data_IF_444628779127
#
_entry.id   IF_444628779127
#
_cell.length_a   1.000
_cell.length_b   1.000
_cell.length_c   1.000
_cell.angle_alpha   90.00
_cell.angle_beta   90.00
_cell.angle_gamma   90.00
#
_symmetry.space_group_name_H-M   'P 1'
#
loop_
_entity.id
_entity.type
_entity.pdbx_description
1 polymer ?
#
# COMPACT_ATOMS: atom_id res chain seq x y z
N UNK A 1 1.23 10.34 -7.28
CA UNK A 1 1.19 11.34 -8.50
C UNK A 1 1.47 11.97 -7.63
N UNK A 2 1.40 12.69 -6.64
CA UNK A 2 2.28 14.28 -6.33
C UNK A 2 4.02 14.02 -5.96
N UNK A 3 4.59 13.26 -6.13
CA UNK A 3 5.59 12.76 -6.15
C UNK A 3 6.08 12.75 -7.52
N UNK A 4 5.63 11.85 -8.91
CA UNK A 4 5.65 12.25 -10.16
C UNK A 4 5.55 13.92 -10.39
N UNK A 5 4.48 14.46 -9.73
CA UNK A 5 4.07 15.77 -10.45
C UNK A 5 5.75 16.79 -10.29
N UNK A 6 5.89 16.47 -8.95
CA UNK A 6 7.08 16.85 -8.13
C UNK A 6 8.19 16.67 -9.05
N UNK A 7 8.86 16.04 -9.51
CA UNK A 7 10.01 15.37 -10.03
C UNK A 7 9.92 15.62 -11.73
N UNK A 8 8.96 15.55 -12.30
CA UNK A 8 9.17 15.50 -13.41
C UNK A 8 7.99 16.55 -14.38
N UNK A 9 7.29 17.54 -13.10
CA UNK A 9 6.67 18.84 -13.74
C UNK A 9 5.28 18.29 -14.53
N UNK A 10 4.85 17.09 -14.38
CA UNK A 10 3.83 16.76 -15.07
C UNK A 10 2.28 17.44 -14.43
N UNK A 11 1.93 17.93 -15.91
CA UNK A 11 0.97 19.01 -15.74
C UNK A 11 -0.50 17.89 -15.35
N UNK A 12 -0.81 17.31 -14.13
CA UNK A 12 -1.64 16.17 -14.12
C UNK A 12 -2.65 16.84 -13.09
N UNK A 13 -3.80 15.98 -12.59
CA UNK A 13 -4.72 16.59 -11.66
C UNK A 13 -5.99 15.24 -11.75
N UNK A 14 -6.15 14.77 -10.10
CA UNK A 14 -6.75 13.82 -10.02
C UNK A 14 -8.63 13.99 -10.76
N UNK A 15 -8.85 13.37 -10.34
CA UNK A 15 -10.42 13.38 -11.58
C UNK A 15 -11.41 12.67 -10.58
N UNK A 16 -11.13 11.65 -9.75
CA UNK A 16 -11.62 11.17 -8.63
C UNK A 16 -10.84 9.43 -7.92
N UNK A 17 -11.53 9.52 -6.68
CA UNK A 17 -11.31 8.74 -6.12
C UNK A 17 -11.67 7.02 -6.52
N UNK A 18 -10.61 6.04 -6.36
CA UNK A 18 -10.76 4.55 -6.87
C UNK A 18 -10.99 3.96 -6.10
N UNK A 19 -10.27 3.26 -5.31
CA UNK A 19 -9.62 2.51 -4.11
C UNK A 19 -9.04 2.37 -3.18
N UNK A 20 -8.41 1.71 -2.10
CA UNK A 20 -7.79 1.36 -1.51
C UNK A 20 -7.39 0.11 -1.54
N UNK A 21 -5.81 -0.03 -1.71
CA UNK A 21 -5.73 -1.83 -1.86
C UNK A 21 -4.05 -1.53 -0.65
N UNK A 22 -4.55 -2.32 0.51
CA UNK A 22 -3.70 -2.50 1.42
C UNK A 22 -2.68 -3.58 1.33
N UNK A 23 -1.11 -2.67 1.29
CA UNK A 23 -0.32 -3.15 1.53
C UNK A 23 -0.32 -4.41 2.67
N UNK A 24 0.70 -5.53 2.30
CA UNK A 24 0.53 -6.98 3.65
C UNK A 24 1.95 -7.63 3.81
N UNK A 25 2.37 -7.76 4.72
CA UNK A 25 3.59 -8.49 5.38
C UNK A 25 3.04 -9.96 5.12
N UNK A 26 4.00 -10.86 4.21
CA UNK A 26 3.30 -12.30 3.89
C UNK A 26 5.29 -13.03 4.35
N UNK A 27 4.74 -14.26 4.74
CA UNK A 27 6.03 -15.21 5.27
C UNK A 27 5.35 -16.55 4.74
N UNK A 28 6.37 -17.38 4.80
CA UNK A 28 6.70 -19.08 4.52
C UNK A 28 7.25 -19.37 5.75
N UNK A 29 8.11 -18.31 7.00
CA UNK A 29 9.09 -19.09 7.82
C UNK A 29 7.66 -18.62 8.71
N UNK A 30 7.14 -17.37 9.29
CA UNK A 30 6.60 -17.19 9.90
C UNK A 30 4.39 -17.22 9.53
N UNK A 31 4.01 -17.14 10.88
CA UNK A 31 2.30 -16.75 10.55
C UNK A 31 1.89 -15.25 11.31
N UNK A 32 2.60 -15.16 12.40
CA UNK A 32 2.23 -14.02 13.27
C UNK A 32 3.56 -13.04 13.67
N UNK A 33 3.01 -11.81 13.94
CA UNK A 33 4.01 -11.05 14.43
C UNK A 33 4.97 -11.64 15.12
N UNK A 34 4.60 -12.34 16.44
CA UNK A 34 4.89 -12.35 17.97
C UNK A 34 6.59 -13.60 17.24
N UNK A 35 6.64 -14.17 16.76
CA UNK A 35 7.29 -14.98 15.78
C UNK A 35 8.69 -14.65 15.77
N UNK A 36 8.54 -13.09 15.02
CA UNK A 36 9.68 -12.32 14.98
C UNK A 36 10.78 -12.46 16.03
N UNK A 37 11.79 -12.48 15.38
CA UNK A 37 12.94 -12.60 16.25
C UNK A 37 14.20 -11.67 15.58
N UNK A 38 14.95 -11.34 17.33
CA UNK A 38 15.59 -10.31 16.92
C UNK A 38 17.00 -10.74 15.60
N UNK A 39 17.03 -9.77 14.89
CA UNK A 39 18.01 -9.72 13.49
C UNK A 39 17.19 -10.39 12.04
N UNK A 40 16.41 -10.78 12.13
CA UNK A 40 14.95 -10.96 11.22
C UNK A 40 15.07 -10.22 9.82
N UNK A 41 15.18 -10.72 8.89
CA UNK A 41 15.29 -9.73 7.66
C UNK A 41 13.82 -9.49 7.07
N UNK A 42 13.47 -8.51 7.19
CA UNK A 42 12.23 -7.73 6.55
C UNK A 42 12.31 -6.84 4.83
N UNK A 43 11.78 -7.69 4.28
CA UNK A 43 11.60 -6.99 2.92
C UNK A 43 11.08 -6.32 2.50
N UNK A 44 10.92 -4.91 1.94
CA UNK A 44 10.43 -3.57 1.41
C UNK A 44 10.29 -3.06 0.63
N UNK A 45 9.22 -2.16 -0.44
CA UNK A 45 9.89 -2.20 -1.75
C UNK A 45 10.82 -1.14 -1.61
N UNK A 46 10.95 -0.64 -2.41
CA UNK A 46 12.23 -0.02 -2.83
C UNK A 46 11.60 0.90 -2.96
N UNK A 47 10.50 1.56 -3.66
CA UNK A 47 9.88 2.78 -3.62
C UNK A 47 9.51 3.39 -2.19
N UNK A 48 9.98 5.23 -2.44
CA UNK A 48 9.93 5.64 -1.29
C UNK A 48 8.00 5.47 -0.22
N UNK A 49 7.38 5.32 -1.74
CA UNK A 49 6.20 5.46 -1.06
C UNK A 49 5.37 3.91 -0.48
N UNK A 50 5.62 2.98 -0.94
CA UNK A 50 5.16 1.50 -0.43
C UNK A 50 5.82 0.84 0.55
N UNK A 51 7.69 1.40 0.35
CA UNK A 51 8.59 1.36 1.48
C UNK A 51 8.03 1.87 3.04
N UNK A 52 7.91 2.91 2.50
CA UNK A 52 7.58 3.51 4.05
C UNK A 52 6.31 3.44 4.99
N UNK A 53 5.12 2.75 3.48
CA UNK A 53 4.20 2.49 3.79
C UNK A 53 4.11 1.11 5.01
N UNK A 54 5.64 0.10 4.83
CA UNK A 54 5.48 -0.88 5.51
C UNK A 54 6.15 -0.43 6.52
N UNK A 55 6.74 0.32 6.68
CA UNK A 55 6.68 0.61 7.97
C UNK A 55 6.40 1.27 8.88
N UNK A 56 5.17 2.29 8.85
CA UNK A 56 4.07 2.74 9.23
C UNK A 56 3.07 1.63 9.80
N UNK A 57 2.99 0.46 9.05
CA UNK A 57 2.15 -1.34 9.40
C UNK A 57 3.12 -2.00 10.58
N UNK A 58 4.88 -1.53 10.43
CA UNK A 58 5.26 -2.09 11.92
C UNK A 58 4.98 -1.22 12.48
N UNK A 59 4.81 0.27 12.34
CA UNK A 59 4.79 0.68 13.52
C UNK A 59 3.71 0.88 14.12
N UNK A 60 2.26 0.64 13.61
CA UNK A 60 1.03 0.43 13.91
C UNK A 60 0.83 -0.30 14.97
N UNK A 61 1.50 -1.63 14.24
CA UNK A 61 1.37 -2.99 15.15
C UNK A 61 2.55 -3.10 16.44
N UNK A 62 3.21 -1.56 16.76
CA UNK A 62 4.15 -1.75 17.73
C UNK A 62 5.21 -2.19 18.20
N UNK A 63 5.87 -2.87 16.78
CA UNK A 63 7.53 -3.63 16.20
C UNK A 63 8.45 -2.66 16.53
N UNK A 64 8.64 -1.22 15.30
CA UNK A 64 9.29 -0.11 15.64
C UNK A 64 8.69 1.15 15.80
N UNK A 65 9.80 2.19 16.31
CA UNK A 65 8.95 3.58 16.07
C UNK A 65 9.54 4.27 15.00
N UNK A 66 9.04 5.56 14.58
CA UNK A 66 9.95 5.83 13.52
C UNK A 66 9.82 7.61 14.65
N UNK A 67 10.38 8.42 13.93
CA UNK A 67 10.76 9.70 14.60
C UNK A 67 9.34 11.08 13.29
N UNK A 68 8.75 10.53 12.16
CA UNK A 68 8.00 11.37 11.47
C UNK A 68 6.80 11.60 12.26
N UNK A 69 6.31 12.92 11.66
CA UNK A 69 4.75 13.49 12.05
C UNK A 69 3.52 12.69 11.38
N UNK A 70 3.22 12.63 11.73
CA UNK A 70 1.16 12.08 11.15
C UNK A 70 1.32 12.69 9.86
N UNK A 71 0.72 11.52 8.88
CA UNK A 71 0.91 11.62 7.60
C UNK A 71 1.88 11.95 6.62
N UNK A 72 3.35 12.47 7.54
CA UNK A 72 4.42 12.14 6.72
C UNK A 72 4.91 10.20 6.51
N UNK A 73 5.97 9.68 5.34
CA UNK A 73 5.85 8.94 4.90
C UNK A 73 7.61 8.72 5.58
N UNK A 74 7.64 7.69 6.38
CA UNK A 74 9.01 7.41 6.97
C UNK A 74 9.95 6.86 5.86
N UNK A 75 11.56 6.73 6.28
CA UNK A 75 12.47 5.67 5.58
C UNK A 75 13.00 4.89 6.71
N UNK A 76 13.54 4.26 6.37
CA UNK A 76 14.81 3.36 7.58
C UNK A 76 15.13 4.49 8.04
N UNK A 77 16.49 5.20 7.77
CA UNK A 77 16.75 6.34 8.41
C UNK A 77 16.07 6.96 9.64
N UNK A 78 14.81 6.75 9.75
CA UNK A 78 13.74 7.88 10.48
C UNK A 78 13.25 6.62 11.34
N UNK A 79 13.93 5.61 11.99
CA UNK A 79 13.58 4.67 12.70
C UNK A 79 14.53 4.87 14.24
N UNK A 80 13.56 4.97 14.89
CA UNK A 80 14.03 5.37 16.46
C UNK A 80 14.27 4.53 17.68
N UNK A 81 13.09 3.13 17.46
CA UNK A 81 13.19 2.42 18.00
C UNK A 81 12.98 1.09 17.30
N UNK A 82 13.63 -0.30 17.61
CA UNK A 82 13.85 -1.51 16.65
C UNK A 82 14.07 -2.40 17.46
N UNK A 83 13.19 -2.97 18.84
CA UNK A 83 13.84 -3.36 19.82
C UNK A 83 14.35 -4.98 19.17
N UNK A 84 13.82 -5.63 18.15
CA UNK A 84 14.34 -6.75 17.56
C UNK A 84 15.65 -6.73 16.48
N UNK A 85 16.14 -5.51 16.25
CA UNK A 85 17.22 -5.22 15.32
C UNK A 85 16.63 -5.67 13.95
N UNK A 86 15.78 -5.67 13.84
CA UNK A 86 15.38 -6.00 12.45
C UNK A 86 16.13 -5.24 11.08
N UNK A 87 16.60 -6.11 10.29
CA UNK A 87 17.11 -5.70 8.86
C UNK A 87 16.10 -5.62 8.00
N UNK A 88 16.25 -3.98 7.49
CA UNK A 88 15.10 -3.96 6.13
C UNK A 88 16.10 -4.05 4.60
N UNK A 89 15.62 -5.03 3.88
CA UNK A 89 16.07 -5.16 2.60
C UNK A 89 15.02 -4.41 1.03
N UNK A 90 15.61 -3.40 0.95
CA UNK A 90 14.88 -2.98 -0.18
C UNK A 90 14.87 -3.12 -1.54
N UNK A 91 13.75 -3.63 -2.13
CA UNK A 91 13.69 -4.56 -3.49
C UNK A 91 12.71 -4.29 -4.09
N UNK A 92 12.94 -3.78 -5.22
CA UNK A 92 12.05 -3.89 -6.11
C UNK A 92 10.51 -4.48 -5.75
N UNK A 93 9.58 -3.34 -6.57
CA UNK A 93 7.88 -4.04 -5.76
C UNK A 93 7.36 -5.38 -6.27
N UNK A 94 7.69 -5.29 -8.00
CA UNK A 94 7.74 -6.41 -8.19
C UNK A 94 8.02 -7.94 -8.26
N UNK A 95 9.22 -7.77 -7.51
CA UNK A 95 10.31 -8.26 -7.15
C UNK A 95 10.37 -9.58 -6.25
N UNK A 96 9.46 -8.50 -4.81
CA UNK A 96 9.31 -8.78 -3.15
C UNK A 96 8.90 -10.00 -3.20
N UNK A 97 7.33 -10.51 -3.93
CA UNK A 97 6.85 -11.77 -3.91
C UNK A 97 8.10 -13.14 -3.92
N UNK A 98 8.66 -12.79 -5.21
CA UNK A 98 10.00 -13.84 -4.72
C UNK A 98 11.18 -13.99 -4.35
N UNK A 99 11.13 -13.04 -2.91
CA UNK A 99 12.26 -13.54 -1.98
C UNK A 99 11.79 -13.71 -0.10
N UNK A 100 10.35 -14.70 -0.79
CA UNK A 100 10.08 -15.58 0.73
C UNK A 100 10.27 -16.47 0.71
N UNK A 101 11.53 -16.99 0.23
CA UNK A 101 12.07 -18.29 0.91
C UNK A 101 13.67 -17.58 1.18
N UNK A 102 13.76 -16.35 1.33
CA UNK A 102 15.15 -15.74 1.39
C UNK A 102 15.20 -15.60 2.52
N UNK A 103 14.13 -14.40 2.91
CA UNK A 103 14.13 -13.90 3.74
C UNK A 103 13.02 -14.07 4.91
N UNK A 104 12.88 -13.89 5.98
CA UNK A 104 12.01 -14.02 7.16
C UNK A 104 10.55 -13.36 6.79
N UNK A 105 10.40 -12.22 5.87
CA UNK A 105 9.07 -11.79 5.81
C UNK A 105 9.13 -11.07 4.45
N UNK A 106 8.18 -10.60 3.66
CA UNK A 106 8.11 -9.13 3.15
C UNK A 106 7.04 -8.97 2.78
N UNK A 107 6.94 -7.53 3.30
CA UNK A 107 6.00 -6.48 2.02
C UNK A 107 5.38 -6.82 0.85
N UNK A 108 4.64 -6.47 0.34
CA UNK A 108 4.15 -6.69 -0.68
C UNK A 108 2.56 -6.36 -1.08
N UNK A 109 2.77 -5.70 -2.26
CA UNK A 109 1.39 -4.77 -2.73
C UNK A 109 0.53 -5.84 -2.70
N UNK A 110 -0.32 -5.38 -2.69
CA UNK A 110 -2.02 -6.56 -2.62
C UNK A 110 -1.56 -7.12 -4.25
N UNK A 111 -2.30 -5.93 -5.40
CA UNK A 111 -2.00 -6.50 -7.07
C UNK A 111 -0.81 -7.72 -7.15
N UNK A 112 0.66 -7.93 -6.27
CA UNK A 112 1.38 -8.59 -6.85
C UNK A 112 1.72 -9.96 -6.07
N UNK A 113 0.83 -9.70 -4.71
CA UNK A 113 0.44 -10.57 -3.86
C UNK A 113 -0.59 -11.46 -4.80
N UNK A 114 -1.92 -10.79 -5.02
CA UNK A 114 -2.74 -12.00 -5.32
C UNK A 114 -3.01 -12.43 -6.95
N UNK A 115 -2.14 -11.64 -7.67
CA UNK A 115 -1.27 -12.32 -8.89
C UNK A 115 -0.38 -13.47 -9.01
N UNK A 116 -0.02 -13.93 -7.54
CA UNK A 116 1.16 -14.46 -6.72
C UNK A 116 0.28 -15.75 -6.25
N UNK A 117 -1.05 -15.56 -6.17
CA UNK A 117 -1.75 -16.59 -5.25
C UNK A 117 -2.37 -16.06 -3.51
N UNK A 118 -1.90 -14.97 -3.21
CA UNK A 118 -1.90 -14.91 -1.86
C UNK A 118 -3.08 -13.99 -1.90
N UNK A 119 -4.06 -14.12 -0.65
CA UNK A 119 -5.05 -13.31 -0.05
C UNK A 119 -4.80 -12.47 0.45
N UNK A 120 -4.77 -11.05 1.16
CA UNK A 120 -4.62 -10.55 2.06
C UNK A 120 -5.10 -10.95 3.18
N UNK A 121 -6.75 -10.83 3.27
CA UNK A 121 -6.89 -10.91 4.51
C UNK A 121 -7.29 -12.75 4.86
N UNK A 122 -6.46 -13.58 4.17
CA UNK A 122 -6.12 -15.10 4.78
C UNK A 122 -4.63 -15.33 4.99
N UNK A 123 -3.58 -14.62 4.02
CA UNK A 123 -2.40 -15.19 3.85
C UNK A 123 -1.37 -14.24 4.92
N UNK A 124 -1.72 -12.76 5.00
CA UNK A 124 -0.80 -12.01 5.64
C UNK A 124 -0.69 -12.48 7.20
N UNK A 125 1.07 -11.58 7.40
CA UNK A 125 1.26 -12.34 8.44
C UNK A 125 0.59 -10.84 9.26
N UNK A 126 0.16 -9.62 8.80
CA UNK A 126 0.21 -8.47 9.05
C UNK A 126 -0.40 -7.51 7.98
N UNK A 127 -1.36 -6.62 8.08
CA UNK A 127 -1.51 -5.58 6.76
C UNK A 127 -2.26 -4.18 7.18
N UNK A 128 -1.45 -3.20 6.30
CA UNK A 128 -2.69 -2.08 6.62
C UNK A 128 -3.87 -1.89 7.42
N UNK A 129 -3.89 -1.55 7.75
CA UNK A 129 -5.85 -0.82 8.61
C UNK A 129 -5.93 -0.07 8.01
N UNK A 130 -6.63 -0.15 6.99
CA UNK A 130 -7.59 1.16 6.37
C UNK A 130 -8.70 1.52 6.34
N UNK A 131 -9.62 2.00 6.25
CA UNK A 131 -11.16 2.69 6.36
C UNK A 131 -11.57 3.70 5.21
N UNK A 132 -12.78 2.93 4.48
CA UNK A 132 -12.71 3.84 3.55
C UNK A 132 -13.37 5.44 3.46
N UNK A 133 -13.52 5.77 5.07
CA UNK A 133 -14.36 6.67 5.69
C UNK A 133 -12.59 7.55 5.47
N UNK A 134 -11.53 7.14 5.80
CA UNK A 134 -10.15 7.64 5.64
C UNK A 134 -9.80 8.19 4.55
N UNK A 135 -10.50 9.11 3.65
CA UNK A 135 -9.75 9.23 2.21
C UNK A 135 -9.05 10.37 2.55
N UNK A 136 -8.41 10.55 4.13
CA UNK A 136 -7.44 12.19 4.09
C UNK A 136 -5.62 11.03 4.00
N UNK A 137 -5.58 9.46 3.88
CA UNK A 137 -4.86 8.58 3.58
C UNK A 137 -3.90 8.90 1.95
N UNK A 138 -2.73 9.55 2.48
CA UNK A 138 -1.64 9.93 0.73
C UNK A 138 -2.00 8.31 0.00
N UNK A 139 -2.84 7.68 0.23
CA UNK A 139 -2.47 6.03 -0.54
C UNK A 139 -3.98 5.45 -1.05
N UNK A 140 -4.94 6.28 -1.43
CA UNK A 140 -5.73 5.99 -2.13
C UNK A 140 -5.63 6.62 -3.79
N UNK A 141 -5.99 5.05 -4.35
CA UNK A 141 -5.94 5.54 -5.28
C UNK A 141 -6.25 6.44 -6.85
N UNK A 142 -5.61 6.67 -7.58
CA UNK A 142 -7.23 8.16 -8.25
C UNK A 142 -7.08 8.11 -9.58
N UNK A 143 -7.81 8.08 -10.70
CA UNK A 143 -7.76 8.50 -11.89
C UNK A 143 -7.25 9.47 -11.97
N UNK A 144 -6.42 9.96 -12.89
CA UNK A 144 -5.71 10.92 -13.18
C UNK A 144 -5.99 11.63 -14.57
N UNK A 145 -6.19 12.56 -14.96
CA UNK A 145 -6.22 13.22 -16.32
C UNK A 145 -5.19 14.38 -16.66
N UNK A 146 -5.00 15.11 -17.58
CA UNK A 146 -4.13 16.17 -17.79
C UNK A 146 -5.01 17.34 -17.22
N UNK A 147 -4.22 18.65 -16.39
CA UNK A 147 -5.02 19.45 -15.50
C UNK A 147 -5.86 20.16 -16.76
N UNK A 148 -5.47 20.36 -17.92
CA UNK A 148 -6.08 20.93 -18.64
C UNK A 148 -7.39 20.51 -19.40
N UNK A 149 -7.73 19.06 -18.60
CA UNK A 149 -8.52 18.13 -19.52
C UNK A 149 -9.55 18.12 -18.51
N UNK A 150 -9.71 18.23 -17.06
CA UNK A 150 -10.21 18.04 -16.10
C UNK A 150 -11.91 18.21 -16.01
N UNK A 151 -12.03 19.40 -16.48
CA UNK A 151 -13.80 19.45 -16.81
C UNK A 151 -14.14 18.97 -17.94
N UNK A 152 -13.75 18.19 -18.92
CA UNK A 152 -14.26 17.44 -20.21
C UNK A 152 -15.39 16.82 -19.42
N UNK A 153 -16.63 17.15 -20.30
CA UNK A 153 -17.44 15.90 -20.36
C UNK A 153 -17.35 14.43 -20.31
N UNK A 154 -16.63 13.93 -21.33
CA UNK A 154 -16.15 12.67 -21.57
C UNK A 154 -15.54 12.13 -20.14
N UNK A 155 -15.14 12.72 -19.09
CA UNK A 155 -14.34 12.44 -17.67
C UNK A 155 -15.46 12.10 -16.70
N UNK A 156 -16.54 13.46 -16.63
CA UNK A 156 -17.87 13.13 -16.01
C UNK A 156 -18.23 11.50 -16.08
N UNK A 157 -18.37 11.44 -17.36
CA UNK A 157 -19.12 10.17 -17.76
C UNK A 157 -18.56 9.16 -17.42
N UNK A 158 -17.12 9.37 -17.10
CA UNK A 158 -15.89 7.89 -16.85
C UNK A 158 -16.23 7.83 -15.33
N UNK A 159 -15.92 8.99 -14.67
CA UNK A 159 -16.20 9.07 -13.19
C UNK A 159 -17.47 8.74 -12.48
N UNK A 160 -18.26 8.77 -13.54
CA UNK A 160 -20.03 7.94 -13.03
C UNK A 160 -20.39 6.86 -13.37
N UNK A 161 -19.50 6.25 -14.49
CA UNK A 161 -19.44 4.62 -14.81
C UNK A 161 -18.38 3.92 -13.70
N UNK A 162 -16.95 4.86 -13.21
CA UNK A 162 -16.42 3.99 -12.24
C UNK A 162 -17.07 4.60 -10.72
N UNK A 163 -17.71 5.14 -9.81
CA UNK A 163 -18.42 5.27 -9.10
C UNK A 163 -19.47 5.40 -9.02
N UNK A 164 -20.15 3.58 -9.54
CA UNK A 164 -21.33 3.12 -9.51
C UNK A 164 -21.15 2.15 -8.40
N UNK A 165 -22.30 1.97 -7.82
CA UNK A 165 -22.51 0.49 -7.49
C UNK A 165 -22.21 -0.82 -7.94
N UNK A 166 -21.99 -0.69 -8.80
CA UNK A 166 -22.05 -2.05 -9.76
C UNK A 166 -20.32 -2.47 -9.88
N UNK A 167 -19.87 -1.08 -10.24
CA UNK A 167 -18.12 -1.32 -9.78
C UNK A 167 -17.64 -1.02 -8.42
N UNK A 168 -18.14 -0.41 -7.34
CA UNK A 168 -17.97 -1.05 -5.96
C UNK A 168 -18.45 -2.66 -5.93
N UNK A 169 -19.03 -3.16 -6.05
CA UNK A 169 -19.09 -4.62 -5.81
C UNK A 169 -18.15 -5.18 -6.78
N UNK A 170 -17.87 -5.41 -7.77
CA UNK A 170 -16.64 -5.70 -8.29
C UNK A 170 -15.27 -5.44 -7.62
N UNK A 171 -15.21 -4.54 -7.21
CA UNK A 171 -13.97 -3.93 -6.27
C UNK A 171 -13.79 -4.68 -4.74
N UNK A 172 -15.20 -4.54 -4.08
CA UNK A 172 -15.40 -5.49 -3.01
C UNK A 172 -15.24 -7.20 -3.04
N UNK A 173 -15.19 -7.77 -4.77
CA UNK A 173 -14.87 -9.50 -4.56
C UNK A 173 -13.19 -9.38 -5.21
N UNK A 174 -12.70 -8.38 -5.71
CA UNK A 174 -11.71 -8.46 -6.65
C UNK A 174 -11.00 -8.50 -5.26
N UNK A 175 -9.53 -9.41 -5.88
CA UNK A 175 -8.22 -9.39 -5.07
C UNK A 175 -8.50 -10.39 -3.50
N UNK A 176 -9.78 -10.98 -3.92
CA UNK A 176 -10.42 -12.05 -2.68
C UNK A 176 -10.57 -10.81 -1.42
N UNK A 177 -11.65 -10.18 -1.90
CA UNK A 177 -12.20 -8.95 -1.02
C UNK A 177 -11.17 -8.02 -0.26
N UNK A 178 -9.55 -8.34 -0.99
CA UNK A 178 -8.63 -6.85 -0.15
C UNK A 178 -9.23 -5.79 -0.56
N UNK A 179 -9.81 -5.24 -1.52
CA UNK A 179 -9.97 -3.73 -2.18
C UNK A 179 -10.97 -3.31 -1.59
N UNK A 180 -10.75 -1.92 -0.74
CA UNK A 180 -11.78 -1.50 -0.50
C UNK A 180 -11.95 0.05 -1.24
N UNK A 181 -13.66 0.23 -1.63
CA UNK A 181 -13.88 1.32 -2.56
C UNK A 181 -13.86 2.81 -1.69
N UNK A 182 -12.90 3.54 -2.71
CA UNK A 182 -13.08 4.88 -1.68
C UNK A 182 -14.16 6.40 -2.57
N UNK A 183 -15.25 5.52 -2.81
CA UNK A 183 -16.27 6.33 -2.96
C UNK A 183 -17.34 6.05 -3.02
N UNK A 184 -18.28 7.16 -2.56
CA UNK A 184 -20.01 6.55 -1.84
C UNK A 184 -20.96 6.39 -3.37
N UNK A 185 -21.65 5.61 -3.38
CA UNK A 185 -22.54 5.30 -4.85
C UNK A 185 -24.32 4.95 -4.41
#
# INVERSE_FOLDING_TARGET
MNQEIKEHGYKLAPICYTYLDPIGMYSKKIKRLDELKKGDSIVIPSDPSNGGRSLLVLEAEGVIKTNVSKGQIPDVGDITENKLELNFVKINPADTVKTLDDYTAAFINGNYAFENGFIANRDAVCREKLSPDDLSTPFVKVLVARAKDQGRAVFIKVISAYQSKGSAQVLKQAEGGALIPAFTY
#
